data_IF_889146567023
#
_entry.id   IF_889146567023
#
_cell.length_a   1.000
_cell.length_b   1.000
_cell.length_c   1.000
_cell.angle_alpha   90.00
_cell.angle_beta   90.00
_cell.angle_gamma   90.00
#
_symmetry.space_group_name_H-M   'P 1'
#
loop_
_entity.id
_entity.type
_entity.pdbx_description
1 polymer ?
#
# COMPACT_ATOMS: atom_id res chain seq x y z
N UNK A 1 3.12 20.77 -3.27
CA UNK A 1 2.02 20.27 -2.90
C UNK A 1 2.03 18.82 -2.41
N UNK A 2 2.63 18.27 -0.90
CA UNK A 2 2.56 17.18 -0.47
C UNK A 2 0.99 16.54 0.10
N UNK A 3 0.70 15.69 -0.88
CA UNK A 3 -0.95 15.35 -0.96
C UNK A 3 -1.12 14.86 0.94
N UNK A 4 -2.14 15.49 1.34
CA UNK A 4 -3.05 14.97 2.68
C UNK A 4 -3.68 14.29 2.83
N UNK A 5 -2.92 12.68 3.13
CA UNK A 5 -3.42 11.49 3.49
C UNK A 5 -2.93 11.25 4.73
N UNK A 6 -2.67 12.07 5.64
CA UNK A 6 -2.77 11.72 7.07
C UNK A 6 -3.80 12.08 8.12
N UNK A 7 -4.77 10.98 7.65
CA UNK A 7 -6.40 11.06 8.64
C UNK A 7 -5.77 10.40 9.58
N UNK A 8 -6.22 10.65 10.77
CA UNK A 8 -5.80 10.73 12.85
C UNK A 8 -6.16 9.02 12.35
N UNK A 9 -4.47 8.28 12.38
CA UNK A 9 -4.37 6.93 12.91
C UNK A 9 -4.35 5.68 11.81
N UNK A 10 -3.93 4.62 11.91
CA UNK A 10 -3.70 3.52 11.52
C UNK A 10 -4.81 3.31 10.71
N UNK A 11 -4.68 2.56 8.89
CA UNK A 11 -5.58 2.27 8.60
C UNK A 11 -6.26 0.68 8.95
N UNK A 12 -7.66 -0.07 9.26
CA UNK A 12 -7.79 -0.63 9.73
C UNK A 12 -7.48 -1.77 9.06
N UNK A 13 -7.58 -1.55 7.79
CA UNK A 13 -6.99 -3.13 6.80
C UNK A 13 -5.11 -3.21 7.00
N UNK A 14 -4.78 -2.89 7.24
CA UNK A 14 -3.64 -3.03 7.74
C UNK A 14 -2.95 -3.77 8.42
N UNK A 15 -4.02 -4.13 9.31
CA UNK A 15 -3.93 -5.25 10.28
C UNK A 15 -4.15 -6.74 9.79
N UNK A 16 -2.99 -7.46 9.98
CA UNK A 16 -2.93 -8.75 9.32
C UNK A 16 -3.44 -9.94 9.86
N UNK A 17 -4.16 -10.93 9.78
CA UNK A 17 -4.55 -11.82 10.78
C UNK A 17 -3.62 -12.91 10.53
N UNK A 18 -3.36 -13.55 11.36
CA UNK A 18 -2.22 -14.40 11.78
C UNK A 18 -0.69 -13.74 11.46
N UNK A 19 -0.34 -12.59 11.77
CA UNK A 19 0.92 -12.48 11.09
C UNK A 19 1.26 -11.34 12.53
N UNK A 20 2.49 -10.69 12.74
CA UNK A 20 3.22 -9.96 13.93
C UNK A 20 3.05 -8.64 13.30
N UNK A 21 2.03 -8.01 13.81
CA UNK A 21 1.83 -6.75 13.26
C UNK A 21 2.59 -5.51 14.13
N UNK A 22 3.61 -5.48 13.36
CA UNK A 22 4.71 -4.27 14.00
C UNK A 22 4.25 -3.16 13.56
N UNK A 23 3.85 -1.83 14.38
CA UNK A 23 3.63 -0.50 14.60
C UNK A 23 4.65 -0.32 13.01
N UNK A 24 5.75 -0.38 12.84
CA UNK A 24 6.33 0.70 11.68
C UNK A 24 5.42 -0.69 9.93
N UNK A 25 5.26 -1.57 10.10
CA UNK A 25 4.76 -2.73 9.20
C UNK A 25 3.42 -1.99 9.25
N UNK A 26 2.48 -1.69 9.86
CA UNK A 26 1.30 -1.07 9.98
C UNK A 26 1.27 0.24 9.61
N UNK A 27 2.10 0.92 10.30
CA UNK A 27 2.44 2.42 9.26
C UNK A 27 2.55 1.67 7.49
N UNK A 28 3.55 1.53 6.99
CA UNK A 28 3.73 1.34 5.44
C UNK A 28 2.53 0.96 4.41
N UNK A 29 1.91 -0.32 5.30
CA UNK A 29 0.73 -1.03 4.95
C UNK A 29 -0.87 -0.31 4.84
N UNK A 30 -0.41 0.95 6.02
CA UNK A 30 -1.73 1.59 6.40
C UNK A 30 -1.42 3.17 5.19
N UNK A 31 0.00 3.90 5.01
CA UNK A 31 0.23 4.30 3.78
C UNK A 31 -0.11 4.26 2.27
N UNK A 32 0.09 2.72 1.59
CA UNK A 32 -0.07 2.05 0.82
C UNK A 32 -2.14 2.25 0.44
N UNK A 33 -2.37 1.27 1.58
CA UNK A 33 -4.24 1.42 1.25
C UNK A 33 -4.78 1.99 1.45
N UNK A 34 -4.20 3.81 1.77
CA UNK A 34 -4.80 4.85 2.20
C UNK A 34 -4.66 5.48 0.61
N UNK A 35 -3.16 5.08 -0.04
CA UNK A 35 -3.04 5.94 -1.15
C UNK A 35 -3.91 4.87 -2.25
N UNK A 36 -3.81 4.04 -2.21
CA UNK A 36 -4.55 3.07 -3.16
C UNK A 36 -6.39 3.09 -2.92
N UNK A 37 -6.73 3.59 -2.17
CA UNK A 37 -8.20 4.10 -1.74
C UNK A 37 -8.94 5.67 -2.38
N UNK A 38 -7.57 6.24 -2.86
CA UNK A 38 -7.68 7.68 -4.00
C UNK A 38 -8.02 6.87 -5.03
N UNK A 39 -7.07 6.03 -5.75
CA UNK A 39 -6.75 5.61 -7.26
C UNK A 39 -6.29 4.56 -7.27
N UNK A 40 -6.01 3.77 -8.62
CA UNK A 40 -4.65 2.87 -9.06
C UNK A 40 -3.92 3.61 -9.12
N UNK A 41 -2.43 2.93 -8.37
CA UNK A 41 -1.10 3.79 -8.86
C UNK A 41 -0.39 2.69 -9.37
N UNK A 42 1.04 2.68 -9.86
CA UNK A 42 2.26 1.50 -9.88
C UNK A 42 2.88 2.15 -8.97
N UNK A 43 3.91 1.13 -9.19
CA UNK A 43 5.12 1.30 -7.86
C UNK A 43 6.02 2.71 -7.78
N UNK A 44 6.01 3.46 -8.57
CA UNK A 44 6.28 4.78 -8.97
C UNK A 44 5.50 5.60 -8.28
N UNK A 45 4.33 5.89 -8.52
CA UNK A 45 3.19 7.20 -7.84
C UNK A 45 3.05 6.38 -6.39
N UNK A 46 2.89 5.43 -6.03
CA UNK A 46 2.96 4.55 -4.72
C UNK A 46 4.75 5.34 -3.91
N UNK A 47 5.47 5.14 -4.51
CA UNK A 47 6.75 5.50 -4.00
C UNK A 47 6.54 7.47 -3.85
N UNK A 48 5.83 8.22 -4.52
CA UNK A 48 5.30 9.47 -4.33
C UNK A 48 4.54 9.50 -3.36
N UNK A 49 3.50 8.86 -3.08
CA UNK A 49 2.29 9.39 -2.97
C UNK A 49 2.75 9.09 -1.10
N UNK A 50 3.34 7.97 -0.47
CA UNK A 50 3.97 7.43 0.67
C UNK A 50 5.23 7.65 1.33
N UNK A 51 6.10 8.16 0.16
CA UNK A 51 7.52 8.10 0.66
C UNK A 51 8.03 7.04 1.15
N UNK A 52 7.75 5.86 0.87
CA UNK A 52 8.21 4.63 1.15
C UNK A 52 9.77 3.77 0.16
N UNK A 53 10.61 3.44 0.46
CA UNK A 53 11.02 3.00 -0.28
C UNK A 53 10.65 2.40 -1.33
N UNK A 54 11.40 1.30 -2.10
CA UNK A 54 10.66 0.67 -3.64
C UNK A 54 11.05 -1.06 -2.64
N UNK A 55 11.86 -1.36 -2.21
CA UNK A 55 11.65 -3.00 -1.18
C UNK A 55 10.63 -2.63 -0.16
N UNK A 56 10.50 -1.71 0.51
CA UNK A 56 9.32 -1.55 1.39
C UNK A 56 7.97 -1.38 0.75
N UNK A 57 7.85 -0.94 -0.37
CA UNK A 57 6.95 -1.05 -1.43
C UNK A 57 6.54 -2.33 -1.62
N UNK A 58 7.48 -3.11 -2.38
CA UNK A 58 7.28 -4.39 -2.98
C UNK A 58 7.27 -5.85 -1.65
N UNK A 59 7.86 -4.93 -0.58
CA UNK A 59 7.44 -6.16 0.32
C UNK A 59 5.80 -5.91 0.83
N UNK A 60 5.47 -4.67 1.13
CA UNK A 60 4.29 -4.86 1.30
C UNK A 60 2.95 -4.64 0.56
N UNK A 61 3.23 -4.23 -0.32
CA UNK A 61 2.32 -5.37 -1.63
C UNK A 61 2.40 -6.65 -1.55
N UNK A 62 3.32 -7.38 -1.66
CA UNK A 62 3.61 -8.76 -1.62
C UNK A 62 2.84 -9.11 -0.53
N UNK A 63 2.56 -8.69 0.83
CA UNK A 63 1.95 -9.23 1.89
C UNK A 63 0.03 -8.59 1.57
N UNK A 64 0.32 -7.28 1.47
CA UNK A 64 -1.06 -7.31 1.39
C UNK A 64 -2.10 -8.28 0.02
N UNK A 65 -1.22 -7.97 -0.88
CA UNK A 65 -1.94 -9.19 -2.20
C UNK A 65 -2.19 -10.43 -1.50
N UNK A 66 -1.21 -11.27 -0.52
CA UNK A 66 -1.51 -12.32 0.06
C UNK A 66 -2.74 -12.67 0.62
N UNK A 67 -3.02 -11.39 1.20
CA UNK A 67 -4.09 -11.08 2.19
C UNK A 67 -5.35 -10.83 1.46
N UNK A 68 -5.25 -10.62 -0.10
CA UNK A 68 -6.41 -10.41 -1.07
C UNK A 68 -6.95 -8.61 -1.00
N UNK A 69 -6.23 -7.73 -0.35
CA UNK A 69 -6.31 -6.20 0.46
C UNK A 69 -5.94 -5.41 -1.25
N UNK A 70 -5.31 -5.94 -1.74
CA UNK A 70 -4.70 -5.45 -2.91
C UNK A 70 -4.34 -6.21 -4.08
N UNK A 71 -4.93 -5.99 -5.90
CA UNK A 71 -4.49 -6.40 -6.56
C UNK A 71 -3.65 -6.08 -7.97
N UNK A 72 -2.54 -6.60 -8.32
CA UNK A 72 -2.16 -6.43 -8.84
C UNK A 72 -2.66 -6.53 -10.51
N UNK A 73 -2.59 -5.48 -11.16
CA UNK A 73 -3.23 -4.98 -12.85
C UNK A 73 -2.00 -5.09 -13.17
N UNK A 74 -1.74 -5.80 -14.46
CA UNK A 74 -0.96 -5.72 -15.58
C UNK A 74 -1.66 -5.10 -17.14
N UNK A 75 -0.76 -4.02 -17.79
CA UNK A 75 -1.39 -3.61 -18.53
C UNK A 75 0.05 -3.68 -19.83
N UNK A 76 0.22 -4.71 -20.40
CA UNK A 76 1.50 -4.82 -21.31
C UNK A 76 2.96 -4.97 -20.31
N UNK A 77 3.38 -3.80 -20.51
CA UNK A 77 4.98 -3.98 -19.60
C UNK A 77 4.83 -3.43 -18.50
N UNK A 78 3.53 -2.91 -18.22
CA UNK A 78 3.07 -2.13 -16.68
C UNK A 78 2.75 -2.51 -15.46
N UNK A 79 2.53 -2.34 -14.70
CA UNK A 79 2.00 -2.64 -13.48
C UNK A 79 1.13 -1.57 -12.29
N UNK A 80 -0.30 -2.12 -12.34
CA UNK A 80 -0.29 -1.16 -11.24
C UNK A 80 -1.39 -2.00 -10.18
N UNK A 81 -1.28 -1.33 -8.74
CA UNK A 81 -2.08 -1.82 -7.60
C UNK A 81 -3.30 -1.09 -7.69
N UNK A 82 -4.65 -1.82 -7.37
CA UNK A 82 -5.55 -1.35 -6.51
C UNK A 82 -6.28 -2.18 -5.67
N UNK A 83 -7.36 -1.81 -4.83
CA UNK A 83 -7.91 -1.95 -3.69
C UNK A 83 -8.64 -2.94 -4.50
N UNK A 84 -9.01 -4.29 -3.43
CA UNK A 84 -9.85 -5.85 -3.82
C UNK A 84 -10.80 -5.26 -3.21
#
# INVERSE_FOLDING_TARGET
MVGLLAGRGFNPNAYLPNFRNRKVGVKARSLILNALGEKPLNTGGLKSETGLSEGSLRYHLKLLERYKLVRRIKSGRKASYQLT
#
